data_IF_644531736783
#
_entry.id   IF_644531736783
#
_cell.length_a   1.000
_cell.length_b   1.000
_cell.length_c   1.000
_cell.angle_alpha   90.00
_cell.angle_beta   90.00
_cell.angle_gamma   90.00
#
_symmetry.space_group_name_H-M   'P 1'
#
loop_
_entity.id
_entity.type
_entity.pdbx_description
1 polymer ?
#
# COMPACT_ATOMS: atom_id res chain seq x y z
N UNK A 1 12.51 1.59 -25.86
CA UNK A 1 12.10 1.08 -24.86
C UNK A 1 12.78 0.94 -23.45
N UNK A 2 13.81 1.87 -23.21
CA UNK A 2 14.55 1.77 -22.03
C UNK A 2 13.53 2.65 -20.93
N UNK A 3 13.12 3.99 -21.31
CA UNK A 3 12.58 5.03 -20.57
C UNK A 3 11.26 4.79 -20.08
N UNK A 4 10.52 3.39 -21.11
CA UNK A 4 9.42 3.05 -19.92
C UNK A 4 9.88 2.28 -18.88
N UNK A 5 10.88 1.08 -18.48
CA UNK A 5 11.13 0.47 -17.77
C UNK A 5 11.71 1.03 -16.62
N UNK A 6 12.57 2.36 -16.61
CA UNK A 6 13.62 3.56 -16.13
C UNK A 6 12.07 4.13 -15.21
N UNK A 7 11.47 4.68 -15.90
CA UNK A 7 10.06 5.21 -15.26
C UNK A 7 9.72 4.03 -14.10
N UNK A 8 9.34 3.03 -14.65
CA UNK A 8 8.59 2.11 -13.82
C UNK A 8 9.38 1.59 -12.50
N UNK A 9 10.27 1.46 -12.71
CA UNK A 9 11.41 1.23 -12.03
C UNK A 9 11.47 2.57 -10.70
N UNK A 10 11.67 3.94 -11.04
CA UNK A 10 11.92 5.05 -10.36
C UNK A 10 10.81 4.96 -9.65
N UNK A 11 9.06 4.63 -10.16
CA UNK A 11 8.10 4.84 -9.59
C UNK A 11 7.86 3.39 -8.47
N UNK A 12 8.49 2.48 -8.70
CA UNK A 12 8.35 1.54 -7.40
C UNK A 12 9.37 1.61 -6.25
N UNK A 13 10.50 2.70 -6.70
CA UNK A 13 11.68 2.84 -5.38
C UNK A 13 10.90 4.02 -4.72
N UNK A 14 9.50 4.88 -5.60
CA UNK A 14 9.44 6.16 -4.72
C UNK A 14 8.25 6.05 -3.81
N UNK A 15 7.42 5.13 -4.50
CA UNK A 15 6.43 4.34 -3.27
C UNK A 15 6.86 3.25 -2.59
N UNK A 16 8.19 2.53 -2.70
CA UNK A 16 8.50 2.08 -1.65
C UNK A 16 9.20 2.48 -0.71
N UNK A 17 9.69 4.15 -0.63
CA UNK A 17 10.13 4.78 0.11
C UNK A 17 9.17 5.47 1.07
N UNK A 18 7.60 5.93 0.51
CA UNK A 18 7.03 6.27 0.76
C UNK A 18 6.22 5.21 2.04
N UNK A 19 6.28 4.01 1.35
CA UNK A 19 5.40 3.01 2.19
C UNK A 19 6.60 2.58 3.35
N UNK A 20 8.06 2.64 3.69
CA UNK A 20 8.51 2.47 4.49
C UNK A 20 8.58 3.53 5.45
N UNK A 21 8.62 4.61 5.15
CA UNK A 21 8.45 6.08 6.23
C UNK A 21 7.47 6.38 6.73
N UNK A 22 6.28 6.05 5.97
CA UNK A 22 4.81 5.67 6.62
C UNK A 22 4.79 4.92 7.25
N UNK A 23 4.72 3.53 7.09
CA UNK A 23 4.83 2.25 8.30
C UNK A 23 5.88 2.70 9.35
N UNK A 24 7.11 3.12 9.06
CA UNK A 24 7.78 3.32 10.22
C UNK A 24 7.30 4.95 11.05
N UNK A 25 6.40 5.85 11.16
CA UNK A 25 6.16 6.98 11.19
C UNK A 25 4.80 6.62 12.28
N UNK A 26 3.70 5.35 11.84
CA UNK A 26 2.44 5.03 12.09
C UNK A 26 2.90 3.98 12.90
N UNK A 27 4.02 3.17 12.69
CA UNK A 27 4.71 1.95 14.31
C UNK A 27 4.96 2.79 15.47
N UNK A 28 5.60 3.98 15.02
CA UNK A 28 6.44 5.00 15.74
C UNK A 28 5.90 5.23 16.68
N UNK A 29 4.66 5.85 16.57
CA UNK A 29 3.01 6.57 16.44
C UNK A 29 2.45 5.77 17.55
N UNK A 30 2.55 4.79 17.14
CA UNK A 30 1.19 3.54 17.63
C UNK A 30 2.10 3.31 19.36
N UNK A 31 3.64 2.66 19.10
CA UNK A 31 3.89 2.54 20.39
C UNK A 31 4.21 4.22 21.16
N UNK A 32 4.15 5.36 20.60
CA UNK A 32 4.64 6.60 21.54
C UNK A 32 3.00 6.89 22.40
N UNK A 33 1.94 6.49 21.68
CA UNK A 33 0.88 6.74 22.51
C UNK A 33 -0.05 5.85 23.01
N UNK A 34 0.59 4.09 22.77
CA UNK A 34 0.12 3.43 23.93
C UNK A 34 1.38 2.89 24.89
N UNK A 35 1.99 3.57 24.87
CA UNK A 35 3.03 3.52 26.50
C UNK A 35 3.93 2.10 25.83
N UNK A 36 5.34 2.51 26.14
CA UNK A 36 6.27 1.57 25.87
C UNK A 36 6.25 0.36 26.52
N UNK A 37 6.27 0.64 27.97
CA UNK A 37 6.51 -0.47 29.14
C UNK A 37 5.34 -1.71 29.04
N UNK A 38 4.20 -1.58 27.81
CA UNK A 38 3.23 -2.54 28.30
C UNK A 38 2.76 -3.20 26.96
N UNK A 39 3.72 -3.51 25.61
CA UNK A 39 3.72 -4.08 24.72
C UNK A 39 3.55 -5.32 24.82
N UNK A 40 4.67 -5.85 25.60
CA UNK A 40 4.62 -7.02 25.82
C UNK A 40 3.94 -7.93 26.47
N UNK A 41 2.99 -7.05 27.70
CA UNK A 41 2.23 -7.90 28.56
C UNK A 41 0.96 -7.51 27.27
N UNK A 42 0.58 -6.99 26.58
CA UNK A 42 -0.54 -6.71 26.27
C UNK A 42 -1.36 -7.61 25.61
N UNK A 43 -2.96 -8.06 26.01
CA UNK A 43 -3.33 -8.87 24.52
C UNK A 43 -3.17 -8.66 23.31
N UNK A 44 -3.47 -10.10 23.05
CA UNK A 44 -3.43 -10.40 21.15
C UNK A 44 -4.31 -9.21 20.60
N UNK A 45 -5.64 -9.20 21.24
CA UNK A 45 -6.42 -8.53 20.86
C UNK A 45 -5.94 -6.88 20.64
N UNK A 46 -5.48 -6.10 21.68
CA UNK A 46 -4.64 -5.10 21.79
C UNK A 46 -3.67 -5.08 21.08
N UNK A 47 -2.91 -5.80 20.79
CA UNK A 47 -1.79 -5.95 19.72
C UNK A 47 -2.24 -5.70 18.47
N UNK A 48 -3.43 -6.42 17.63
CA UNK A 48 -4.06 -6.05 16.73
C UNK A 48 -4.19 -4.63 16.32
N UNK A 49 -5.33 -4.65 18.06
CA UNK A 49 -6.07 -3.30 16.88
C UNK A 49 -5.44 -2.03 17.40
N UNK A 50 -4.27 -1.94 17.98
CA UNK A 50 -3.26 -0.65 18.19
C UNK A 50 -2.18 -0.65 17.38
N UNK A 51 -1.71 -1.55 16.57
CA UNK A 51 -0.21 -1.76 16.27
C UNK A 51 -0.77 -2.45 14.68
N UNK A 52 -1.19 -3.50 14.14
CA UNK A 52 -1.67 -4.51 13.13
C UNK A 52 -2.46 -3.42 12.02
N UNK A 53 -3.40 -3.62 12.88
CA UNK A 53 -4.84 -2.60 12.27
C UNK A 53 -4.62 -0.78 11.65
N UNK A 54 -3.64 0.01 12.42
CA UNK A 54 -3.34 1.12 11.76
C UNK A 54 -2.56 1.02 10.62
N UNK A 55 -1.47 -0.23 10.95
CA UNK A 55 -0.43 -0.25 9.95
C UNK A 55 -0.88 -1.03 8.06
N UNK A 56 -2.13 -1.74 8.44
CA UNK A 56 -2.75 -2.09 7.48
C UNK A 56 -3.36 -1.22 6.61
N UNK A 57 -4.10 -0.56 7.38
CA UNK A 57 -4.77 0.45 6.42
C UNK A 57 -4.19 1.14 6.17
N UNK A 58 -3.07 2.24 6.64
CA UNK A 58 -1.88 3.06 5.59
C UNK A 58 -1.37 2.19 4.50
N UNK A 59 -1.12 0.65 5.18
CA UNK A 59 -0.13 0.32 3.73
C UNK A 59 -1.01 -0.21 2.85
N UNK A 60 -2.40 -0.37 3.05
CA UNK A 60 -3.55 -0.68 1.89
C UNK A 60 -4.02 0.74 1.24
N UNK A 61 -4.07 1.83 1.83
CA UNK A 61 -4.02 2.79 1.41
C UNK A 61 -3.04 3.26 -0.05
N UNK A 62 -1.58 3.41 0.83
CA UNK A 62 -0.23 3.63 0.02
C UNK A 62 -0.61 2.49 -1.60
N UNK A 63 -0.49 1.33 -1.32
CA UNK A 63 -0.64 0.37 -2.41
C UNK A 63 -2.13 0.39 -3.31
N UNK A 64 -3.41 0.54 -2.61
CA UNK A 64 -4.33 0.89 -3.75
C UNK A 64 -3.70 2.04 -4.53
N UNK A 65 -3.65 3.33 -4.13
CA UNK A 65 -3.05 4.17 -4.67
C UNK A 65 -2.29 4.39 -5.72
N UNK A 66 -0.81 3.47 -5.35
CA UNK A 66 0.09 2.63 -6.19
C UNK A 66 -0.86 1.72 -7.51
N UNK A 67 -1.59 0.75 -7.32
CA UNK A 67 -1.84 -0.09 -7.98
C UNK A 67 -2.78 0.63 -8.97
N UNK A 68 -3.66 1.78 -8.80
CA UNK A 68 -4.27 2.18 -9.71
C UNK A 68 -3.68 2.96 -10.85
N UNK A 69 -2.19 3.41 -10.96
CA UNK A 69 -2.07 3.80 -12.04
C UNK A 69 -1.43 2.58 -12.49
N UNK A 70 -1.29 1.47 -12.20
CA UNK A 70 -0.50 0.26 -13.15
C UNK A 70 -1.77 -0.33 -13.70
N UNK A 71 -1.43 -0.35 -14.95
CA UNK A 71 -2.29 -1.63 -15.97
C UNK A 71 -1.86 -2.76 -16.11
N UNK A 72 -0.86 -3.49 -16.30
CA UNK A 72 -0.33 -4.65 -16.53
C UNK A 72 0.59 -5.11 -15.44
N UNK A 73 0.71 -6.18 -14.58
CA UNK A 73 1.58 -6.56 -13.83
C UNK A 73 1.06 -5.69 -12.63
N UNK A 74 0.26 -5.82 -12.02
CA UNK A 74 -0.07 -4.87 -10.84
C UNK A 74 0.05 -5.25 -9.67
N UNK A 75 0.13 -6.79 -9.59
CA UNK A 75 0.87 -7.99 -8.40
C UNK A 75 1.75 -7.93 -8.30
N UNK A 76 3.02 -8.05 -9.54
CA UNK A 76 3.91 -7.96 -9.46
C UNK A 76 4.78 -6.49 -8.82
N UNK A 77 4.28 -5.40 -9.24
CA UNK A 77 4.44 -4.19 -8.90
C UNK A 77 4.22 -3.87 -7.39
N UNK A 78 2.79 -4.41 -7.09
CA UNK A 78 3.19 -4.24 -5.55
C UNK A 78 3.32 -5.10 -4.76
N UNK A 79 3.94 -5.95 -5.28
CA UNK A 79 5.06 -7.43 -4.58
C UNK A 79 6.28 -6.48 -4.43
N UNK A 80 7.05 -6.03 -5.74
CA UNK A 80 8.58 -5.49 -5.54
C UNK A 80 8.28 -4.00 -4.81
N UNK A 81 7.34 -3.39 -5.01
CA UNK A 81 7.02 -2.41 -3.59
C UNK A 81 7.29 -2.50 -2.43
N UNK A 82 6.08 -3.43 -2.15
CA UNK A 82 6.36 -4.26 -0.56
C UNK A 82 7.47 -4.94 0.26
N UNK A 83 8.25 -6.01 -0.87
CA UNK A 83 9.40 -6.00 -0.82
C UNK A 83 10.76 -5.31 -0.46
N UNK A 84 10.57 -4.58 -1.44
CA UNK A 84 12.13 -3.49 -0.90
C UNK A 84 11.54 -2.43 -0.11
N UNK A 85 10.52 -2.10 0.58
CA UNK A 85 10.06 -1.78 1.45
C UNK A 85 10.69 -2.47 2.73
N UNK A 86 10.25 -3.78 2.63
CA UNK A 86 10.49 -4.65 3.50
C UNK A 86 11.89 -4.72 4.09
N UNK A 87 12.59 -4.93 2.84
CA UNK A 87 14.06 -5.16 3.02
C UNK A 87 14.73 -4.07 3.21
N UNK A 88 14.27 -2.32 2.97
CA UNK A 88 14.79 -1.72 3.88
C UNK A 88 14.60 -1.50 5.46
N UNK A 89 13.33 -1.76 5.64
CA UNK A 89 12.89 -1.87 7.03
C UNK A 89 14.04 -2.87 7.59
N UNK A 90 13.90 -3.68 7.05
CA UNK A 90 15.22 -5.55 7.69
C UNK A 90 16.85 -4.61 7.79
N UNK A 91 17.23 -4.05 6.45
CA UNK A 91 17.97 -3.22 6.80
C UNK A 91 18.57 -2.13 7.86
N UNK A 92 17.89 -1.73 7.98
CA UNK A 92 18.09 -0.39 9.03
C UNK A 92 18.00 -1.34 10.59
N UNK A 93 16.97 -2.07 10.55
CA UNK A 93 16.69 -2.47 12.01
C UNK A 93 18.31 -3.52 12.94
N UNK A 94 18.52 -4.38 11.19
CA UNK A 94 19.80 -4.94 11.28
C UNK A 94 20.90 -4.37 11.76
N UNK A 95 21.30 -2.83 10.94
CA UNK A 95 22.28 -1.93 11.50
C UNK A 95 22.02 -1.52 12.84
N UNK A 96 20.85 -1.28 13.43
CA UNK A 96 20.76 -0.82 14.75
C UNK A 96 20.59 -1.61 15.87
N UNK A 97 20.73 -2.48 15.51
CA UNK A 97 20.79 -3.94 16.23
C UNK A 97 22.47 -4.44 16.41
N UNK A 98 23.06 -4.05 14.88
CA UNK A 98 24.34 -4.69 15.27
C UNK A 98 24.68 -5.93 14.94
N UNK A 99 23.49 -6.58 14.47
CA UNK A 99 23.13 -8.03 14.22
C UNK A 99 22.25 -8.17 13.08
N UNK A 100 22.51 -9.06 12.66
CA UNK A 100 21.10 -9.72 11.68
C UNK A 100 19.84 -10.28 12.23
N UNK A 101 19.18 -9.20 12.43
CA UNK A 101 17.78 -9.14 13.28
C UNK A 101 16.75 -9.84 12.23
N UNK A 102 16.12 -10.50 12.54
CA UNK A 102 15.11 -11.44 12.07
C UNK A 102 13.91 -12.01 13.04
N UNK A 103 12.81 -10.81 12.56
CA UNK A 103 11.50 -10.56 13.50
C UNK A 103 11.01 -12.05 13.90
N UNK A 104 11.16 -11.92 15.23
CA UNK A 104 10.25 -13.06 15.88
C UNK A 104 8.52 -13.49 15.25
N UNK A 105 7.90 -12.59 14.95
CA UNK A 105 6.80 -12.11 14.09
C UNK A 105 6.23 -12.83 12.79
N UNK A 106 7.75 -12.77 12.03
CA UNK A 106 7.77 -13.22 10.68
C UNK A 106 7.03 -14.20 9.80
N UNK A 107 6.18 -15.26 10.17
CA UNK A 107 5.55 -16.17 10.24
C UNK A 107 3.88 -15.53 10.18
N UNK A 108 4.15 -14.37 10.64
CA UNK A 108 2.68 -13.58 11.21
C UNK A 108 2.31 -12.54 10.26
N UNK A 109 3.73 -11.85 10.30
CA UNK A 109 4.10 -10.91 9.07
C UNK A 109 3.79 -11.00 7.75
N UNK A 110 4.22 -12.16 7.33
CA UNK A 110 4.35 -12.76 5.63
C UNK A 110 2.85 -13.13 5.29
N UNK A 111 1.75 -13.72 6.14
CA UNK A 111 0.66 -13.95 5.60
C UNK A 111 -0.32 -12.78 5.79
N UNK A 112 -0.10 -11.55 6.44
CA UNK A 112 -1.13 -10.30 6.29
C UNK A 112 -0.78 -9.34 5.50
N UNK A 113 0.76 -9.32 4.82
CA UNK A 113 1.15 -9.26 3.98
C UNK A 113 0.91 -9.19 2.41
N UNK A 114 0.46 -10.35 2.35
CA UNK A 114 -0.10 -11.22 1.06
C UNK A 114 -1.01 -10.94 0.98
N UNK A 115 -2.10 -10.97 1.75
CA UNK A 115 -3.49 -10.46 2.51
C UNK A 115 -3.24 -8.81 1.44
N UNK A 116 -2.73 -7.84 2.19
CA UNK A 116 -2.34 -6.90 1.97
C UNK A 116 -2.71 -6.38 0.09
N UNK A 117 -1.38 -6.97 -0.02
CA UNK A 117 -0.84 -6.94 -1.63
C UNK A 117 -2.07 -7.45 -2.42
N UNK A 118 -2.88 -8.48 -2.20
CA UNK A 118 -4.30 -9.04 -2.99
C UNK A 118 -4.97 -7.60 -2.32
N UNK A 119 -5.58 -7.51 -1.76
CA UNK A 119 -6.55 -6.40 -1.22
C UNK A 119 -6.24 -5.11 -2.10
N UNK A 120 -5.27 -4.37 -2.21
CA UNK A 120 -4.77 -3.40 -2.57
C UNK A 120 -4.68 -3.79 -4.39
N UNK A 121 -4.32 -4.60 -5.09
CA UNK A 121 -4.49 -5.04 -6.30
C UNK A 121 -6.21 -4.87 -6.55
N UNK A 122 -6.95 -5.65 -5.83
CA UNK A 122 -8.29 -5.56 -5.96
C UNK A 122 -9.11 -4.14 -6.02
N UNK A 123 -8.84 -3.30 -4.92
CA UNK A 123 -9.62 -2.12 -4.28
C UNK A 123 -8.39 -1.35 -5.97
N UNK A 124 -7.04 -1.05 -5.91
CA UNK A 124 -6.77 -0.22 -6.75
C UNK A 124 -7.02 -0.32 -8.15
N UNK A 125 -7.22 -1.63 -9.02
CA UNK A 125 -8.33 -2.03 -10.67
C UNK A 125 -9.58 -1.37 -10.40
N UNK A 126 -10.52 -1.42 -9.23
CA UNK A 126 -11.78 -1.08 -9.26
C UNK A 126 -11.92 0.45 -8.62
N UNK A 127 -11.00 0.75 -8.47
CA UNK A 127 -10.72 2.43 -8.24
C UNK A 127 -10.59 2.70 -10.13
N UNK A 128 -9.12 2.28 -10.53
CA UNK A 128 -8.71 2.35 -12.13
C UNK A 128 -10.22 2.41 -12.95
N UNK A 129 -11.13 1.10 -13.00
CA UNK A 129 -12.65 1.34 -13.50
C UNK A 129 -13.24 2.07 -13.35
N UNK A 130 -13.81 2.89 -11.97
CA UNK A 130 -14.23 3.42 -11.82
C UNK A 130 -13.98 5.02 -12.43
N UNK A 131 -12.67 5.47 -12.70
CA UNK A 131 -12.32 6.23 -13.03
C UNK A 131 -12.61 6.39 -14.54
N UNK A 132 -12.83 5.44 -15.50
CA UNK A 132 -12.59 5.21 -17.26
C UNK A 132 -14.13 5.41 -17.11
N UNK A 133 -14.89 5.37 -16.38
CA UNK A 133 -16.57 5.32 -17.00
C UNK A 133 -17.03 6.94 -17.23
N UNK A 134 -17.01 7.02 -18.51
CA UNK A 134 -17.20 7.92 -18.98
C UNK A 134 -18.51 8.93 -18.78
N UNK A 135 -17.97 10.30 -17.78
CA UNK A 135 -19.05 11.15 -17.82
C UNK A 135 -19.40 12.02 -18.82
N UNK A 136 -19.60 10.73 -19.53
CA UNK A 136 -20.30 11.83 -21.17
C UNK A 136 -21.40 10.84 -21.51
N UNK A 137 -22.74 11.66 -21.04
CA UNK A 137 -24.02 10.62 -21.37
C UNK A 137 -24.67 12.00 -21.10
N UNK A 138 -24.44 13.43 -21.04
CA UNK A 138 -25.59 14.62 -21.10
C UNK A 138 -25.62 15.05 -22.20
N UNK A 139 -25.87 14.94 -23.25
CA UNK A 139 -26.54 16.14 -24.62
C UNK A 139 -26.55 15.36 -26.28
N UNK A 140 -28.28 14.86 -25.82
CA UNK A 140 -28.12 14.55 -27.36
C UNK A 140 -29.87 14.63 -27.55
N UNK A 141 -30.66 14.90 -26.40
CA UNK A 141 -31.82 15.10 -26.65
C UNK A 141 -32.64 16.38 -27.18
N UNK A 142 -31.60 17.31 -27.59
CA UNK A 142 -32.52 18.69 -27.55
C UNK A 142 -31.41 19.28 -29.23
N UNK A 143 -31.13 17.86 -30.13
CA UNK A 143 -31.12 18.23 -31.10
C UNK A 143 -31.82 17.42 -32.27
N UNK A 144 -32.57 17.11 -31.61
CA UNK A 144 -33.67 16.24 -32.59
C UNK A 144 -35.39 16.64 -32.36
N UNK A 145 -35.31 17.79 -31.88
CA UNK A 145 -36.74 18.21 -32.12
C UNK A 145 -36.85 19.77 -32.87
N UNK A 146 -35.72 20.14 -33.46
CA UNK A 146 -35.12 21.30 -34.27
C UNK A 146 -35.49 21.00 -35.76
N UNK A 147 -35.49 19.87 -36.17
CA UNK A 147 -35.68 19.41 -37.90
C UNK A 147 -36.49 18.54 -37.69
N UNK A 148 -37.99 19.24 -37.28
CA UNK A 148 -39.38 18.59 -37.77
C UNK A 148 -40.52 19.63 -38.32
N UNK A 149 -40.55 20.11 -39.22
CA UNK A 149 -41.11 20.39 -40.22
C UNK A 149 -41.89 19.59 -40.57
#
# INVERSE_FOLDING_TARGET
MWQGAILNFLSILKYSLILFVIQTAVSTASTMLNDVDNLASRSPSNLLMYHYIPTILVSLLVLSFYAKTQRNWILLHLLAVFSLSELFGFAVVSILMGEFYVSPTWFIDLPIAALVIGLSAIIGSKVMALTKLPHNKSSNTDAASRTGS
#
